data_IF_327444085486
#
_entry.id   IF_327444085486
#
_cell.length_a   1.000
_cell.length_b   1.000
_cell.length_c   1.000
_cell.angle_alpha   90.00
_cell.angle_beta   90.00
_cell.angle_gamma   90.00
#
_symmetry.space_group_name_H-M   'P 1'
#
loop_
_entity.id
_entity.type
_entity.pdbx_description
1 polymer ?
#
# COMPACT_ATOMS: atom_id res chain seq x y z
N UNK A 1 -2.77 13.67 4.86
CA UNK A 1 -2.21 13.17 5.69
C UNK A 1 -1.93 11.77 6.26
N UNK A 2 -3.46 10.98 5.64
CA UNK A 2 -3.33 9.73 6.04
C UNK A 2 -3.16 8.34 5.01
N UNK A 3 -1.52 8.99 4.29
CA UNK A 3 -0.79 8.12 3.85
C UNK A 3 -0.06 7.34 4.47
N UNK A 4 0.68 7.87 5.38
CA UNK A 4 1.67 6.21 6.56
C UNK A 4 0.25 5.20 7.26
N UNK A 5 -0.50 5.72 7.01
CA UNK A 5 -1.80 4.62 7.70
C UNK A 5 -2.50 3.84 7.15
N UNK A 6 -2.54 4.43 5.77
CA UNK A 6 -3.32 3.17 4.53
C UNK A 6 -2.05 2.15 4.62
N UNK A 7 -0.51 2.55 3.76
CA UNK A 7 0.60 2.17 3.63
C UNK A 7 0.41 0.95 4.55
N UNK A 8 0.20 1.21 5.85
CA UNK A 8 0.54 0.10 6.82
C UNK A 8 -0.62 -0.58 6.93
N UNK A 9 -2.04 -0.38 6.31
CA UNK A 9 -2.92 -1.23 6.51
C UNK A 9 -3.14 -1.84 5.61
N UNK A 10 -2.51 -1.84 3.94
CA UNK A 10 -2.73 -2.08 2.92
C UNK A 10 -1.06 -2.82 2.48
N UNK A 11 0.25 -2.53 3.14
CA UNK A 11 1.04 -3.06 2.84
C UNK A 11 1.18 -4.91 2.60
N UNK A 12 2.00 -5.23 1.51
CA UNK A 12 2.02 -6.70 1.39
C UNK A 12 2.56 -7.33 2.05
N UNK A 13 3.73 -6.62 2.79
CA UNK A 13 4.30 -7.14 4.12
C UNK A 13 3.41 -7.23 5.67
N UNK A 14 2.81 -8.72 5.56
CA UNK A 14 1.79 -8.70 6.46
C UNK A 14 2.10 -8.75 8.12
N UNK A 15 3.95 -8.70 8.24
CA UNK A 15 4.56 -8.67 9.49
C UNK A 15 4.72 -6.65 9.68
N UNK A 16 4.48 -6.22 8.79
CA UNK A 16 4.44 -4.92 8.88
C UNK A 16 3.04 -4.17 9.25
N UNK A 17 1.74 -5.04 8.99
CA UNK A 17 0.75 -4.55 9.09
C UNK A 17 -0.01 -4.14 10.37
N UNK A 18 -0.34 -3.03 10.49
CA UNK A 18 -1.13 -2.62 11.71
C UNK A 18 -2.27 -3.58 12.18
N UNK A 19 -2.22 -3.98 13.41
CA UNK A 19 -3.29 -4.60 14.27
C UNK A 19 -4.65 -3.83 14.18
N UNK A 20 -5.70 -4.41 14.01
CA UNK A 20 -7.17 -3.23 14.74
C UNK A 20 -6.90 -2.39 15.53
N UNK A 21 -6.40 -2.32 16.43
CA UNK A 21 -6.03 -1.50 18.10
C UNK A 21 -5.02 -0.41 17.07
N UNK A 22 -3.55 -1.21 17.03
CA UNK A 22 -2.74 0.08 16.25
C UNK A 22 -3.32 0.79 15.37
N UNK A 23 -3.97 0.34 14.61
CA UNK A 23 -4.55 1.23 13.71
C UNK A 23 -5.34 2.45 14.02
N UNK A 24 -6.23 1.98 15.47
CA UNK A 24 -7.02 2.84 16.41
C UNK A 24 -6.37 3.62 16.91
N UNK A 25 -5.21 3.60 17.91
CA UNK A 25 -4.43 4.46 18.17
C UNK A 25 -3.98 5.00 17.18
N UNK A 26 -3.52 4.93 16.20
CA UNK A 26 -2.59 5.55 14.82
C UNK A 26 -3.32 6.78 14.69
N UNK A 27 -4.51 6.30 14.68
CA UNK A 27 -5.65 7.10 13.61
C UNK A 27 -6.31 8.47 14.73
N UNK A 28 -6.16 8.06 15.72
CA UNK A 28 -6.41 9.12 16.98
C UNK A 28 -5.82 9.85 17.14
N UNK A 29 -4.02 9.35 17.58
CA UNK A 29 -3.12 10.35 17.26
C UNK A 29 -2.90 11.32 16.01
N UNK A 30 -3.17 10.59 15.25
CA UNK A 30 -3.11 11.81 13.94
C UNK A 30 -3.93 13.01 13.73
N UNK A 31 -5.22 12.50 13.83
CA UNK A 31 -6.60 13.30 14.21
C UNK A 31 -6.40 14.41 15.07
N UNK A 32 -6.11 13.76 15.98
CA UNK A 32 -6.32 15.05 17.49
C UNK A 32 -4.11 15.94 17.34
N UNK A 33 -3.77 15.34 15.99
CA UNK A 33 -2.08 16.16 15.80
C UNK A 33 -2.88 16.95 14.45
N UNK A 34 -4.04 17.05 13.29
CA UNK A 34 -4.48 17.30 12.45
C UNK A 34 -4.93 18.83 12.78
N UNK A 35 -4.37 19.75 12.37
CA UNK A 35 -5.13 20.98 12.86
C UNK A 35 -6.23 21.17 11.66
N UNK A 36 -7.36 21.69 12.77
CA UNK A 36 -8.75 21.24 11.96
C UNK A 36 -8.62 22.27 10.53
N UNK A 37 -8.69 23.07 9.87
CA UNK A 37 -8.36 23.52 8.81
C UNK A 37 -8.08 22.20 7.68
N UNK A 38 -6.82 21.10 8.01
CA UNK A 38 -6.70 20.39 7.10
C UNK A 38 -7.72 19.44 7.02
N UNK A 39 -8.53 19.10 7.81
CA UNK A 39 -9.79 18.24 7.76
C UNK A 39 -11.47 19.10 6.95
N UNK A 40 -11.27 20.18 7.32
CA UNK A 40 -11.82 20.72 6.12
C UNK A 40 -12.02 21.21 5.02
N UNK A 41 -10.34 20.67 4.23
CA UNK A 41 -10.25 20.57 2.72
C UNK A 41 -11.30 19.87 2.18
N UNK A 42 -12.02 20.27 1.63
CA UNK A 42 -13.12 19.56 0.44
C UNK A 42 -12.86 19.43 -0.73
N UNK A 43 -12.33 17.89 -0.64
CA UNK A 43 -12.26 17.19 -2.06
C UNK A 43 -12.83 18.16 -2.91
N UNK A 44 -12.10 18.61 -4.32
CA UNK A 44 -12.64 19.07 -5.26
C UNK A 44 -13.48 17.84 -6.11
N UNK A 45 -14.47 17.29 -5.93
CA UNK A 45 -14.96 16.39 -6.13
C UNK A 45 -15.37 16.64 -7.72
N UNK A 46 -14.22 16.64 -8.94
CA UNK A 46 -14.15 16.87 -10.42
C UNK A 46 -14.17 15.37 -10.63
N UNK A 47 -15.01 14.68 -11.03
CA UNK A 47 -15.39 13.32 -11.35
C UNK A 47 -14.88 13.33 -12.32
N UNK A 48 -14.08 14.17 -13.38
CA UNK A 48 -12.72 13.88 -14.52
C UNK A 48 -11.56 13.57 -13.84
N UNK A 49 -11.06 14.16 -12.54
CA UNK A 49 -9.98 13.76 -11.57
C UNK A 49 -9.85 12.61 -11.23
N UNK A 50 -10.78 11.91 -10.92
CA UNK A 50 -10.70 10.37 -11.11
C UNK A 50 -10.10 9.55 -11.82
N UNK A 51 -9.13 9.66 -11.69
CA UNK A 51 -8.07 9.20 -12.66
C UNK A 51 -8.21 7.79 -11.55
N UNK A 52 -8.46 6.63 -13.04
CA UNK A 52 -8.20 5.32 -12.72
C UNK A 52 -7.10 4.77 -12.95
N UNK A 53 -6.25 5.54 -12.32
CA UNK A 53 -4.35 5.25 -11.53
C UNK A 53 -4.66 4.42 -10.87
N UNK A 54 -4.13 3.37 -11.95
CA UNK A 54 -3.75 2.57 -11.05
C UNK A 54 -2.99 2.31 -9.43
N UNK A 55 -3.49 2.15 -8.34
CA UNK A 55 -3.01 2.01 -6.80
C UNK A 55 -1.79 2.03 -6.76
N UNK A 56 -0.98 1.15 -7.48
CA UNK A 56 0.39 0.98 -7.76
C UNK A 56 1.30 1.69 -7.83
N UNK A 57 0.90 2.64 -8.75
CA UNK A 57 1.44 3.86 -9.37
C UNK A 57 1.36 5.04 -8.72
N UNK A 58 0.06 5.37 -7.92
CA UNK A 58 -0.05 6.52 -7.47
C UNK A 58 0.61 6.84 -6.64
N UNK A 59 1.51 7.89 -6.30
CA UNK A 59 2.03 8.85 -4.95
C UNK A 59 1.41 9.25 -4.33
N UNK A 60 1.29 8.55 -3.20
CA UNK A 60 0.04 8.79 -1.95
C UNK A 60 0.27 9.81 -1.25
N UNK A 61 1.81 10.07 -1.10
CA UNK A 61 3.00 11.21 -0.42
C UNK A 61 2.82 12.48 -1.13
N UNK A 62 2.52 12.34 -2.34
CA UNK A 62 2.65 13.85 -3.45
C UNK A 62 1.66 14.71 -2.49
N UNK A 63 2.70 15.68 -2.35
CA UNK A 63 1.69 16.74 -2.05
C UNK A 63 1.77 17.05 -0.53
N UNK A 64 2.12 15.96 0.29
CA UNK A 64 2.45 16.22 1.43
C UNK A 64 3.69 16.99 2.50
N UNK A 65 3.98 18.05 3.29
CA UNK A 65 4.64 18.42 3.47
C UNK A 65 5.73 17.59 4.00
N UNK A 66 7.20 18.41 3.70
CA UNK A 66 8.11 17.42 3.70
C UNK A 66 8.70 16.79 4.70
N UNK A 67 8.28 17.68 6.20
CA UNK A 67 8.47 17.42 7.94
C UNK A 67 7.80 16.44 8.07
N UNK A 68 6.25 16.01 7.42
CA UNK A 68 5.39 15.02 7.38
C UNK A 68 6.19 13.69 7.14
N UNK A 69 6.56 14.13 5.51
CA UNK A 69 7.07 12.89 5.06
C UNK A 69 8.59 12.39 5.73
N UNK A 70 8.84 13.30 6.15
CA UNK A 70 10.42 12.70 6.84
C UNK A 70 9.84 12.35 8.57
N UNK A 71 9.28 12.65 8.90
CA UNK A 71 8.68 11.80 10.13
C UNK A 71 8.28 10.32 9.83
N UNK A 72 7.67 10.27 9.06
CA UNK A 72 6.61 9.04 8.82
C UNK A 72 7.56 8.50 7.70
N UNK A 73 8.49 8.49 7.47
CA UNK A 73 8.96 8.13 5.77
C UNK A 73 9.05 6.38 6.36
N UNK A 74 9.55 6.01 7.14
CA UNK A 74 9.66 4.30 7.77
C UNK A 74 8.15 3.53 8.12
N UNK A 75 7.29 4.33 7.36
CA UNK A 75 5.76 3.89 7.54
C UNK A 75 5.44 3.31 5.67
N UNK A 76 6.54 4.33 4.80
CA UNK A 76 6.15 4.21 3.27
C UNK A 76 6.67 2.95 2.82
N UNK A 77 5.43 2.43 2.22
CA UNK A 77 5.54 1.17 1.49
C UNK A 77 6.32 1.69 0.16
N UNK A 78 7.09 0.46 -0.39
CA UNK A 78 8.14 0.34 -1.45
C UNK A 78 7.20 0.94 -2.27
N UNK A 79 7.97 1.56 -3.26
CA UNK A 79 7.09 1.59 -4.60
C UNK A 79 7.69 0.78 -5.89
N UNK A 80 6.58 0.23 -5.63
CA UNK A 80 6.59 -0.90 -7.14
C UNK A 80 6.34 -2.40 -6.43
N UNK A 81 5.63 -3.04 -7.61
CA UNK A 81 5.07 -4.27 -7.34
C UNK A 81 6.16 -4.79 -7.94
N UNK A 82 6.73 -6.30 -7.05
CA UNK A 82 8.02 -7.41 -6.76
C UNK A 82 7.38 -8.08 -8.51
N UNK A 83 8.67 -8.31 -9.14
CA UNK A 83 8.29 -8.88 -10.34
C UNK A 83 7.32 -9.87 -10.04
N UNK A 84 7.38 -10.88 -9.17
CA UNK A 84 6.53 -12.22 -9.41
C UNK A 84 4.65 -11.87 -9.13
N UNK A 85 4.62 -10.61 -8.30
CA UNK A 85 3.55 -10.23 -8.46
C UNK A 85 3.11 -9.44 -9.85
N UNK A 86 3.59 -8.87 -10.77
CA UNK A 86 3.31 -8.39 -11.91
C UNK A 86 3.25 -9.61 -13.26
N UNK A 87 4.24 -10.72 -12.60
CA UNK A 87 4.24 -12.14 -13.74
C UNK A 87 3.14 -12.86 -13.03
N UNK A 88 2.37 -13.16 -11.98
CA UNK A 88 1.15 -13.40 -11.71
C UNK A 88 -0.25 -12.44 -12.09
N UNK A 89 -0.09 -11.47 -12.22
CA UNK A 89 -1.11 -10.63 -12.93
C UNK A 89 -1.24 -10.97 -14.21
N UNK A 90 0.60 -10.93 -14.79
CA UNK A 90 0.50 -11.60 -16.48
C UNK A 90 -0.14 -12.72 -16.82
N UNK A 91 -0.20 -13.28 -16.09
CA UNK A 91 0.00 -14.81 -15.81
C UNK A 91 -1.99 -15.37 -16.26
N UNK A 92 -2.64 -14.17 -15.37
CA UNK A 92 -4.01 -14.51 -14.76
C UNK A 92 -4.45 -13.74 -16.13
N UNK A 93 -3.77 -12.84 -16.88
CA UNK A 93 -4.60 -12.27 -18.34
C UNK A 93 -4.22 -13.57 -19.05
N UNK A 94 -4.14 -14.41 -19.41
CA UNK A 94 -3.90 -15.24 -20.27
C UNK A 94 -4.88 -16.36 -20.17
N UNK A 95 -5.68 -16.45 -21.00
CA UNK A 95 -6.93 -16.99 -21.65
C UNK A 95 -7.01 -18.29 -21.59
N UNK A 96 -5.88 -18.88 -21.73
CA UNK A 96 -5.29 -20.32 -22.06
C UNK A 96 -4.38 -21.19 -21.49
N UNK A 97 -3.87 -20.39 -19.84
CA UNK A 97 -3.17 -20.84 -18.44
C UNK A 97 -4.32 -22.08 -17.95
N UNK A 98 -3.80 -23.04 -17.81
CA UNK A 98 -4.11 -24.15 -17.05
C UNK A 98 -4.50 -24.39 -15.80
N UNK A 99 -5.99 -23.48 -15.32
CA UNK A 99 -6.11 -23.46 -13.42
C UNK A 99 -5.36 -24.01 -12.42
N UNK A 100 -4.83 -25.29 -12.69
CA UNK A 100 -4.16 -25.58 -11.29
C UNK A 100 -2.57 -25.58 -11.36
N UNK A 101 -2.22 -24.85 -12.40
CA UNK A 101 -0.66 -24.61 -12.11
C UNK A 101 -0.52 -22.47 -11.22
N UNK A 102 -2.02 -22.02 -11.11
CA UNK A 102 -1.79 -21.31 -10.62
C UNK A 102 -1.18 -20.80 -8.74
N UNK A 103 -2.01 -21.96 -8.01
CA UNK A 103 -1.89 -22.04 -6.85
C UNK A 103 -0.13 -22.71 -6.55
N UNK A 104 0.72 -23.44 -7.87
CA UNK A 104 1.76 -24.18 -7.63
C UNK A 104 2.80 -22.58 -7.75
N UNK A 105 2.71 -21.82 -8.88
CA UNK A 105 3.13 -20.46 -8.79
C UNK A 105 3.63 -20.14 -7.67
N UNK A 106 2.21 -19.80 -7.34
CA UNK A 106 2.11 -18.87 -5.51
C UNK A 106 3.08 -19.62 -4.60
N UNK A 107 2.45 -20.93 -4.19
CA UNK A 107 3.89 -21.93 -3.27
C UNK A 107 5.27 -21.15 -3.94
N UNK A 108 5.50 -21.70 -5.07
CA UNK A 108 7.00 -20.86 -5.35
C UNK A 108 7.46 -19.79 -4.98
N UNK A 109 6.64 -19.01 -5.42
CA UNK A 109 7.10 -17.56 -5.14
C UNK A 109 6.74 -16.82 -3.76
N UNK A 110 6.30 -17.16 -3.18
CA UNK A 110 5.92 -16.93 -1.30
C UNK A 110 7.16 -17.82 -0.18
N UNK A 111 6.84 -18.91 -0.81
CA UNK A 111 8.43 -20.22 0.05
C UNK A 111 9.37 -19.34 -0.13
N UNK A 112 10.22 -18.13 -0.84
CA UNK A 112 11.36 -17.67 -1.29
C UNK A 112 11.37 -16.64 -0.50
N UNK A 113 10.41 -15.64 0.07
CA UNK A 113 10.56 -14.64 0.57
C UNK A 113 10.66 -14.85 2.13
N UNK A 114 10.24 -16.25 2.37
CA UNK A 114 10.26 -16.52 4.01
C UNK A 114 11.87 -17.31 4.62
N UNK A 115 12.94 -17.62 3.48
CA UNK A 115 13.98 -17.67 3.75
C UNK A 115 15.51 -16.50 3.53
N UNK A 116 15.08 -15.78 2.90
CA UNK A 116 15.76 -14.66 3.08
C UNK A 116 15.53 -13.66 4.20
N UNK A 117 14.60 -13.77 4.66
CA UNK A 117 14.45 -13.14 6.09
C UNK A 117 15.05 -13.18 7.29
N UNK A 118 15.86 -14.79 7.15
CA UNK A 118 17.02 -15.17 7.68
C UNK A 118 18.96 -15.22 7.43
N UNK A 119 18.95 -14.44 7.63
CA UNK A 119 20.83 -14.30 7.72
C UNK A 119 21.02 -12.73 8.63
#
# INVERSE_FOLDING_TARGET
MLAPFLDRMITRNIGKRFTALQALEFLNNIIASAAETQLSIQEDEDPSARKTGNYEVHDRWKGLPKDFQEKWDAYREPMGIPFSWKLLRALRGIRWLPEPLIPDIRRLTFKTKTYLKRN
#
